data_IF_599937806297
#
_entry.id   IF_599937806297
#
_cell.length_a   1.000
_cell.length_b   1.000
_cell.length_c   1.000
_cell.angle_alpha   90.00
_cell.angle_beta   90.00
_cell.angle_gamma   90.00
#
_symmetry.space_group_name_H-M   'P 1'
#
loop_
_entity.id
_entity.type
_entity.pdbx_description
1 polymer ?
#
# COMPACT_ATOMS: atom_id res chain seq x y z
N UNK A 1 -17.26 -6.41 -8.82
CA UNK A 1 -16.63 -5.54 -9.57
C UNK A 1 -17.28 -4.30 -7.99
N UNK A 2 -15.67 -3.93 -7.92
CA UNK A 2 -15.14 -3.39 -6.81
C UNK A 2 -15.14 -1.47 -7.37
N UNK A 3 -16.39 -1.03 -6.68
CA UNK A 3 -16.02 0.44 -6.64
C UNK A 3 -14.55 1.15 -6.46
N UNK A 4 -13.71 1.76 -7.10
CA UNK A 4 -12.92 1.97 -6.72
C UNK A 4 -12.97 3.52 -6.40
N UNK A 5 -12.84 3.96 -5.63
CA UNK A 5 -12.58 5.62 -5.31
C UNK A 5 -11.51 6.13 -6.10
N UNK A 6 -11.86 6.97 -6.95
CA UNK A 6 -10.71 7.46 -7.58
C UNK A 6 -9.52 8.60 -7.09
N UNK A 7 -9.47 8.54 -6.12
CA UNK A 7 -8.60 9.22 -4.86
C UNK A 7 -7.28 8.37 -4.02
N UNK A 8 -6.98 7.21 -4.30
CA UNK A 8 -6.39 6.75 -3.66
C UNK A 8 -6.40 5.88 -2.18
N UNK A 9 -7.80 6.24 -2.11
CA UNK A 9 -8.43 5.74 -0.26
C UNK A 9 -9.04 4.98 -0.58
N UNK A 10 -9.07 3.90 0.45
CA UNK A 10 -10.79 3.07 0.49
C UNK A 10 -10.83 2.60 2.36
N UNK A 11 -12.24 2.82 2.59
CA UNK A 11 -11.84 2.45 3.72
C UNK A 11 -11.70 1.11 4.27
N UNK A 12 -11.30 1.57 5.55
CA UNK A 12 -11.11 -0.27 6.11
C UNK A 12 -12.25 -1.50 6.20
N UNK A 13 -13.68 -1.11 6.17
CA UNK A 13 -14.83 -1.71 5.57
C UNK A 13 -14.53 -2.85 4.45
N UNK A 14 -14.20 -1.97 3.30
CA UNK A 14 -14.21 -2.66 1.95
C UNK A 14 -13.40 -3.46 1.92
N UNK A 15 -12.37 -3.42 2.63
CA UNK A 15 -11.00 -4.50 3.10
C UNK A 15 -11.46 -5.62 4.07
N UNK A 16 -12.35 -5.34 4.26
CA UNK A 16 -12.62 -6.89 5.23
C UNK A 16 -12.65 -8.52 4.49
N UNK A 17 -13.69 -8.17 3.68
CA UNK A 17 -13.34 -9.26 2.78
C UNK A 17 -12.23 -10.21 1.82
N UNK A 18 -11.29 -9.50 2.54
CA UNK A 18 -9.99 -9.68 1.80
C UNK A 18 -9.01 -10.09 3.09
N UNK A 19 -9.54 -9.93 4.52
CA UNK A 19 -8.81 -10.13 6.08
C UNK A 19 -9.29 -11.42 6.65
N UNK A 20 -8.10 -11.94 7.13
CA UNK A 20 -8.78 -13.10 8.11
C UNK A 20 -8.72 -12.58 9.46
N UNK A 21 -8.94 -13.26 10.31
CA UNK A 21 -8.75 -13.40 12.18
C UNK A 21 -7.45 -12.98 11.83
N UNK A 22 -6.30 -13.36 11.55
CA UNK A 22 -5.18 -13.12 12.57
C UNK A 22 -4.81 -11.79 11.83
N UNK A 23 -5.10 -11.31 10.55
CA UNK A 23 -4.88 -10.32 9.89
C UNK A 23 -5.54 -9.04 10.75
N UNK A 24 -7.23 -9.38 11.09
CA UNK A 24 -7.75 -8.41 11.65
C UNK A 24 -7.16 -8.08 13.39
N UNK A 25 -6.72 -9.04 14.06
CA UNK A 25 -6.13 -8.98 15.30
C UNK A 25 -4.97 -8.11 15.34
N UNK A 26 -3.72 -8.43 13.92
CA UNK A 26 -2.75 -8.02 13.89
C UNK A 26 -3.22 -6.17 13.35
N UNK A 27 -3.86 -5.49 13.08
CA UNK A 27 -4.29 -4.65 12.55
C UNK A 27 -4.81 -3.66 14.01
N UNK A 28 -5.73 -4.39 14.52
CA UNK A 28 -6.13 -3.96 15.91
C UNK A 28 -5.51 -3.71 17.19
N UNK A 29 -3.99 -4.45 16.85
CA UNK A 29 -2.73 -3.95 17.76
C UNK A 29 -1.76 -2.69 17.62
N UNK A 30 -2.03 -2.42 16.29
CA UNK A 30 -1.62 -1.34 15.74
C UNK A 30 -2.16 -0.12 15.56
N UNK A 31 -4.01 -0.24 15.45
CA UNK A 31 -4.49 0.92 15.57
C UNK A 31 -5.61 0.28 16.52
N UNK A 32 -6.69 0.88 17.69
CA UNK A 32 -7.74 0.64 17.86
C UNK A 32 -8.87 0.94 17.18
N UNK A 33 -9.12 2.01 15.86
CA UNK A 33 -10.41 1.83 15.02
C UNK A 33 -9.69 2.11 14.17
N UNK A 34 -9.55 1.17 12.73
CA UNK A 34 -9.30 1.20 11.58
C UNK A 34 -10.40 1.91 10.98
N UNK A 35 -10.29 2.94 10.20
CA UNK A 35 -11.02 3.60 9.57
C UNK A 35 -11.19 3.84 8.43
N UNK A 36 -9.59 4.02 7.75
CA UNK A 36 -9.27 3.46 6.19
C UNK A 36 -7.62 3.18 5.82
N UNK A 37 -7.85 2.97 4.74
CA UNK A 37 -6.53 2.67 4.10
C UNK A 37 -6.00 3.71 2.68
N UNK A 38 -5.21 4.54 2.96
CA UNK A 38 -4.48 5.17 1.30
C UNK A 38 -3.49 4.56 1.14
N UNK A 39 -3.49 4.78 -0.12
CA UNK A 39 -2.34 3.17 -0.57
C UNK A 39 -1.63 4.13 -2.28
N UNK A 40 -0.33 4.36 -2.18
CA UNK A 40 0.39 4.62 -2.97
C UNK A 40 0.66 4.11 -4.12
N UNK A 41 1.35 4.30 -5.30
CA UNK A 41 2.19 3.04 -5.99
C UNK A 41 3.66 3.77 -6.37
N UNK A 42 4.74 3.21 -6.24
CA UNK A 42 6.07 3.86 -6.35
C UNK A 42 7.10 2.80 -7.04
N UNK A 43 6.91 3.91 -8.57
CA UNK A 43 6.89 2.85 -9.98
C UNK A 43 8.54 2.58 -9.71
N UNK A 44 9.43 1.81 -9.71
CA UNK A 44 10.81 1.22 -10.22
C UNK A 44 11.26 1.14 -11.03
N UNK A 45 12.80 1.80 -11.84
CA UNK A 45 13.07 1.51 -12.85
C UNK A 45 14.75 1.13 -12.18
N UNK A 46 14.88 -0.03 -12.85
CA UNK A 46 16.30 -0.53 -12.88
C UNK A 46 17.69 -1.04 -13.59
N UNK A 47 17.43 -0.42 -15.24
CA UNK A 47 17.54 -0.36 -16.06
C UNK A 47 18.01 -1.73 -17.07
N UNK A 48 18.13 -1.92 -17.91
CA UNK A 48 18.07 -3.01 -19.19
C UNK A 48 19.32 -3.88 -18.53
N UNK A 49 20.30 -3.96 -17.54
CA UNK A 49 21.66 -4.73 -17.42
C UNK A 49 21.45 -6.21 -17.52
N UNK A 50 21.87 -6.90 -18.42
CA UNK A 50 21.62 -8.36 -18.52
C UNK A 50 21.66 -8.79 -17.08
N UNK A 51 21.28 -9.72 -16.48
CA UNK A 51 21.66 -10.73 -15.41
C UNK A 51 20.47 -11.29 -15.12
N UNK A 52 20.32 -12.45 -13.90
CA UNK A 52 19.74 -13.34 -13.66
C UNK A 52 18.63 -12.79 -12.37
N UNK A 53 19.22 -12.01 -11.71
CA UNK A 53 18.50 -11.67 -10.78
C UNK A 53 17.22 -10.23 -11.07
N UNK A 54 15.97 -10.57 -10.36
CA UNK A 54 15.06 -10.03 -10.75
C UNK A 54 14.91 -8.33 -10.64
N UNK A 55 14.46 -7.77 -11.66
CA UNK A 55 14.44 -6.58 -11.97
C UNK A 55 14.03 -5.58 -10.41
N UNK A 56 13.35 -5.88 -9.94
CA UNK A 56 13.16 -4.96 -8.71
C UNK A 56 14.29 -4.88 -7.06
N UNK A 57 14.43 -6.12 -7.57
CA UNK A 57 16.03 -6.59 -6.42
C UNK A 57 17.42 -5.97 -6.86
N UNK A 58 17.16 -5.06 -7.85
CA UNK A 58 18.90 -4.59 -8.54
C UNK A 58 18.89 -3.07 -7.74
N UNK A 59 18.23 -2.43 -7.17
CA UNK A 59 18.31 -1.10 -6.85
C UNK A 59 18.59 -1.16 -5.54
N UNK A 60 18.23 -0.25 -4.29
CA UNK A 60 18.32 -0.23 -3.45
C UNK A 60 16.79 -0.92 -2.82
N UNK A 61 16.78 -1.53 -1.70
CA UNK A 61 15.83 -2.22 -0.99
C UNK A 61 15.30 -1.01 -0.98
N UNK A 62 13.72 -1.61 -1.51
CA UNK A 62 12.37 -1.04 -1.53
C UNK A 62 12.03 -0.64 -0.15
N UNK A 63 12.09 -1.94 0.68
CA UNK A 63 11.30 -1.88 2.24
C UNK A 63 11.83 -0.49 2.41
N UNK A 64 13.12 -0.01 2.72
CA UNK A 64 13.91 1.47 3.48
C UNK A 64 13.07 2.35 2.78
N UNK A 65 13.21 2.54 1.64
CA UNK A 65 13.16 3.46 0.43
C UNK A 65 11.71 4.13 0.41
N UNK A 66 10.47 3.08 0.96
CA UNK A 66 8.66 3.23 0.67
C UNK A 66 8.87 3.92 2.09
N UNK A 67 9.22 3.08 3.13
CA UNK A 67 9.11 3.11 4.42
C UNK A 67 9.39 4.63 4.33
N UNK A 68 10.85 5.15 4.08
CA UNK A 68 10.98 6.39 4.81
C UNK A 68 10.05 7.58 3.42
N UNK A 69 9.54 7.12 2.82
CA UNK A 69 9.11 8.19 2.13
C UNK A 69 7.39 8.25 3.26
N UNK A 70 7.06 6.79 3.31
CA UNK A 70 5.68 7.13 3.57
C UNK A 70 5.52 7.49 5.03
N UNK A 71 6.78 7.17 5.80
CA UNK A 71 6.92 7.57 7.61
C UNK A 71 7.10 9.45 7.18
N UNK A 72 7.76 9.70 6.22
CA UNK A 72 7.53 11.20 6.18
C UNK A 72 6.01 11.64 5.78
N UNK A 73 5.47 11.00 5.44
CA UNK A 73 4.05 11.11 4.63
C UNK A 73 2.97 11.56 5.96
N UNK A 74 3.45 10.39 6.73
CA UNK A 74 2.35 10.26 8.03
C UNK A 74 3.04 11.27 8.90
N UNK A 75 3.95 11.56 8.89
CA UNK A 75 3.91 13.28 10.28
C UNK A 75 4.04 14.37 9.80
N UNK A 76 3.55 14.26 8.37
CA UNK A 76 2.68 15.64 7.52
C UNK A 76 1.18 15.49 7.88
N UNK A 77 0.84 14.73 7.60
CA UNK A 77 -0.76 14.01 7.90
C UNK A 77 -0.71 14.28 9.28
N UNK A 78 -0.38 13.54 10.65
CA UNK A 78 -0.40 14.02 11.68
C UNK A 78 -0.56 15.03 12.11
N UNK A 79 0.53 15.97 11.51
CA UNK A 79 0.55 17.24 11.41
C UNK A 79 -1.03 18.37 11.37
N UNK A 80 -1.07 17.85 10.06
CA UNK A 80 -2.34 18.33 9.77
C UNK A 80 -3.96 17.77 10.10
N UNK A 81 -3.72 16.77 10.78
CA UNK A 81 -4.74 16.16 11.59
C UNK A 81 -4.17 15.84 12.87
N UNK A 82 -3.94 16.87 13.64
CA UNK A 82 -3.81 16.47 15.38
C UNK A 82 -4.82 15.42 15.41
N UNK A 83 -4.12 14.49 16.63
CA UNK A 83 -5.01 13.70 17.22
C UNK A 83 -5.45 12.47 16.74
N UNK A 84 -5.28 12.10 15.11
CA UNK A 84 -5.31 10.66 14.05
C UNK A 84 -4.06 10.09 14.54
N UNK A 85 -4.05 8.78 13.86
CA UNK A 85 -2.80 8.08 13.67
C UNK A 85 -2.80 7.54 12.50
N UNK A 86 -1.49 7.84 11.86
CA UNK A 86 -1.12 7.34 10.47
C UNK A 86 0.45 6.20 10.62
N UNK A 87 -0.22 5.25 10.22
CA UNK A 87 0.73 3.89 10.16
C UNK A 87 1.16 3.63 8.91
N UNK A 88 2.46 3.65 8.53
CA UNK A 88 2.80 3.17 7.53
C UNK A 88 3.05 1.85 7.02
N UNK A 89 3.12 1.15 6.11
CA UNK A 89 2.94 -0.22 6.19
C UNK A 89 3.34 -0.25 4.41
N UNK A 90 4.52 -1.45 4.73
CA UNK A 90 4.73 -1.82 2.94
C UNK A 90 5.17 -3.17 3.50
N UNK A 91 4.99 -3.65 2.33
CA UNK A 91 5.68 -5.74 2.43
C UNK A 91 5.44 -6.56 3.29
N UNK A 92 5.41 -6.43 4.48
CA UNK A 92 5.18 -7.02 5.69
C UNK A 92 3.64 -6.66 6.64
N UNK A 93 3.25 -6.09 5.87
CA UNK A 93 1.47 -5.59 6.09
C UNK A 93 0.64 -6.23 6.49
N UNK A 94 -0.37 -6.31 7.86
CA UNK A 94 -1.33 -7.18 7.92
C UNK A 94 -2.30 -7.04 6.31
N UNK A 95 -2.73 -5.76 5.75
CA UNK A 95 -3.44 -5.05 4.81
C UNK A 95 -3.10 -5.94 3.61
N UNK A 96 -4.08 -6.60 2.81
CA UNK A 96 -3.73 -6.65 1.63
C UNK A 96 -3.19 -6.23 0.31
N UNK A 97 -2.27 -5.35 0.51
CA UNK A 97 -1.92 -4.36 -0.02
C UNK A 97 -2.42 -4.62 -1.58
N UNK A 98 -2.23 -5.23 -2.33
CA UNK A 98 -2.40 -5.59 -3.80
C UNK A 98 -3.74 -5.39 -3.72
N UNK A 99 -5.11 -5.93 -2.98
CA UNK A 99 -6.65 -5.71 -2.93
C UNK A 99 -7.05 -4.17 -2.41
N UNK A 100 -5.93 -3.78 -1.03
CA UNK A 100 -6.30 -1.90 -1.00
C UNK A 100 -5.49 -1.36 -1.89
N UNK A 101 -5.09 -1.62 -2.84
CA UNK A 101 -3.83 -0.64 -4.70
C UNK A 101 -4.77 -0.99 -5.21
N UNK A 102 -6.19 -1.66 -5.30
CA UNK A 102 -6.91 -2.24 -6.12
C UNK A 102 -8.18 -1.06 -5.61
N UNK A 103 -8.57 -1.20 -4.71
CA UNK A 103 -9.96 -0.32 -4.40
C UNK A 103 -9.30 0.85 -3.99
N UNK A 104 -8.28 1.31 -3.98
CA UNK A 104 -7.78 2.82 -3.88
C UNK A 104 -7.76 3.69 -5.44
N UNK A 105 -8.03 2.41 -6.52
CA UNK A 105 -7.68 2.91 -7.97
C UNK A 105 -6.22 3.22 -8.41
N UNK A 106 -5.41 2.41 -7.93
CA UNK A 106 -4.24 2.80 -8.42
C UNK A 106 -4.01 1.89 -9.48
N UNK A 107 -4.45 1.23 -9.80
CA UNK A 107 -4.42 0.04 -10.83
C UNK A 107 -5.65 -1.43 -10.90
N UNK A 108 -5.36 -2.19 -11.34
CA UNK A 108 -6.32 -3.57 -11.35
C UNK A 108 -5.52 -5.23 -11.01
N UNK A 109 -5.97 -6.08 -10.70
CA UNK A 109 -5.62 -7.20 -10.50
C UNK A 109 -5.58 -7.90 -11.05
N UNK A 110 -4.31 -7.96 -12.02
CA UNK A 110 -3.65 -9.16 -13.49
C UNK A 110 -4.15 -10.53 -13.01
N UNK A 111 -4.32 -11.37 -14.14
CA UNK A 111 -4.20 -13.20 -14.11
C UNK A 111 -3.25 -13.61 -13.33
N UNK A 112 -2.20 -12.84 -12.75
CA UNK A 112 -0.85 -13.20 -12.62
C UNK A 112 -0.75 -12.71 -11.13
N UNK A 113 -1.93 -12.26 -10.72
CA UNK A 113 -2.36 -11.32 -9.23
C UNK A 113 -1.27 -9.95 -8.49
N UNK A 114 -0.52 -9.76 -9.93
CA UNK A 114 -0.23 -8.49 -9.68
C UNK A 114 -0.84 -7.28 -9.64
N UNK A 115 -0.59 -5.75 -9.25
CA UNK A 115 -1.16 -4.79 -9.20
C UNK A 115 -1.07 -4.20 -10.72
N UNK A 116 -1.53 -4.08 -11.68
CA UNK A 116 -1.49 -3.37 -12.99
C UNK A 116 -1.82 -1.98 -13.22
N UNK A 117 -0.57 -1.13 -12.79
CA UNK A 117 -0.97 0.14 -13.03
C UNK A 117 -1.21 0.63 -14.71
N UNK A 118 -1.78 1.64 -14.93
CA UNK A 118 -2.44 2.20 -16.30
C UNK A 118 -1.24 2.69 -17.08
N UNK A 119 -0.58 3.32 -16.29
CA UNK A 119 0.91 4.29 -16.34
C UNK A 119 2.06 3.37 -16.47
N UNK A 120 2.45 2.63 -15.34
CA UNK A 120 3.44 1.78 -14.85
C UNK A 120 3.56 0.68 -14.88
N UNK A 121 2.44 0.20 -15.63
CA UNK A 121 2.47 -1.29 -15.69
C UNK A 121 2.50 -2.24 -14.51
N UNK A 122 3.05 -3.46 -13.91
CA UNK A 122 3.01 -4.30 -12.96
C UNK A 122 4.96 -3.50 -12.77
N UNK A 123 5.26 -2.78 -12.89
CA UNK A 123 6.23 -2.20 -12.13
C UNK A 123 6.33 -1.24 -11.34
N UNK A 124 5.78 -1.82 -10.23
CA UNK A 124 5.38 -0.92 -9.09
C UNK A 124 5.70 -1.56 -7.93
N UNK A 125 6.05 -0.94 -6.47
CA UNK A 125 5.82 -1.03 -5.25
C UNK A 125 4.17 -0.72 -4.53
N UNK A 126 4.01 -0.89 -4.23
CA UNK A 126 2.55 -0.73 -2.98
C UNK A 126 3.05 -0.29 -1.49
N UNK A 127 2.76 0.61 -1.22
CA UNK A 127 2.92 1.23 0.23
C UNK A 127 1.21 1.76 0.51
N UNK A 128 0.77 1.63 2.08
CA UNK A 128 -0.16 1.37 2.40
C UNK A 128 -0.02 2.43 3.65
N UNK A 129 -0.98 3.59 3.75
CA UNK A 129 -1.10 3.80 5.13
C UNK A 129 -2.48 3.90 6.03
N UNK A 130 -2.17 2.97 6.94
CA UNK A 130 -3.40 2.36 7.90
C UNK A 130 -3.74 3.77 8.74
N UNK A 131 -5.00 4.34 8.92
CA UNK A 131 -5.37 5.18 9.67
C UNK A 131 -7.04 5.19 10.14
N UNK A 132 -6.96 6.05 11.56
CA UNK A 132 -8.35 6.12 11.96
C UNK A 132 -9.58 7.09 11.56
N UNK A 133 -9.19 7.82 10.33
CA UNK A 133 -9.94 8.98 9.88
C UNK A 133 -10.53 7.76 8.47
#
# INVERSE_FOLDING_TARGET
>A
MFDTLPNGETSFDSLIPFLDGTRIDRILRLIKNPAGVLAAAFPYYAGNTRGNISIYARGRDYHLTVHEILSDKCSALERAHPGSTFIPLVDASPIPEVCAGALCGIGFIGKNNLLINPEYGSYIFIGCILTDI
#
